data_IF_408777942030
#
_entry.id   IF_408777942030
#
_cell.length_a   1.000
_cell.length_b   1.000
_cell.length_c   1.000
_cell.angle_alpha   90.00
_cell.angle_beta   90.00
_cell.angle_gamma   90.00
#
_symmetry.space_group_name_H-M   'P 1'
#
loop_
_entity.id
_entity.type
_entity.pdbx_description
1 polymer ?
#
# COMPACT_ATOMS: atom_id res chain seq x y z
N UNK A 1 49.99 -22.36 7.54
CA UNK A 1 49.73 -23.78 7.47
C UNK A 1 48.21 -24.21 7.17
N UNK A 2 47.61 -24.34 5.98
CA UNK A 2 48.56 -24.71 4.31
C UNK A 2 47.07 -24.52 3.71
N UNK A 3 47.13 -24.06 2.66
CA UNK A 3 47.22 -24.43 1.08
C UNK A 3 46.93 -25.40 0.97
N UNK A 4 46.27 -25.61 -0.32
CA UNK A 4 46.42 -26.18 -1.48
C UNK A 4 44.85 -25.93 -2.45
N UNK A 5 44.82 -25.09 -3.70
CA UNK A 5 45.00 -26.01 -5.12
C UNK A 5 44.17 -26.42 -5.72
N UNK A 6 43.50 -25.89 -6.54
CA UNK A 6 43.71 -26.17 -8.13
C UNK A 6 42.98 -27.34 -8.80
N UNK A 7 41.74 -27.01 -9.80
CA UNK A 7 41.78 -27.59 -10.85
C UNK A 7 40.80 -26.96 -11.87
N UNK A 8 41.50 -26.68 -12.99
CA UNK A 8 40.77 -25.93 -13.83
C UNK A 8 40.79 -27.10 -14.85
N UNK A 9 39.40 -27.04 -15.50
CA UNK A 9 39.40 -27.91 -16.85
C UNK A 9 38.67 -26.85 -17.91
N UNK A 10 39.05 -26.70 -19.06
CA UNK A 10 38.82 -26.04 -20.56
C UNK A 10 38.90 -27.42 -21.05
N UNK A 11 37.22 -27.21 -21.83
CA UNK A 11 37.17 -27.73 -23.41
C UNK A 11 36.24 -27.39 -24.15
N UNK A 12 37.24 -27.14 -25.15
CA UNK A 12 36.44 -26.47 -26.82
C UNK A 12 36.39 -27.76 -27.39
N UNK A 13 35.15 -27.13 -28.60
CA UNK A 13 35.38 -27.45 -29.40
C UNK A 13 34.12 -27.51 -29.84
N UNK A 14 33.99 -26.61 -31.31
CA UNK A 14 33.93 -26.13 -32.70
C UNK A 14 33.01 -27.31 -33.15
N UNK A 15 32.26 -27.04 -34.15
CA UNK A 15 32.19 -27.74 -35.51
C UNK A 15 30.83 -27.43 -36.27
N UNK A 16 31.65 -26.26 -37.49
CA UNK A 16 31.12 -25.68 -38.34
C UNK A 16 30.49 -26.66 -39.53
N UNK A 17 29.02 -26.60 -40.48
CA UNK A 17 29.10 -27.25 -41.34
C UNK A 17 27.95 -26.51 -42.36
N UNK A 18 28.84 -25.50 -43.50
CA UNK A 18 28.25 -25.01 -44.15
C UNK A 18 27.50 -26.15 -45.28
N UNK A 19 25.88 -26.06 -46.23
CA UNK A 19 25.96 -26.42 -47.24
C UNK A 19 25.02 -25.22 -47.99
N UNK A 20 25.64 -24.59 -49.24
CA UNK A 20 24.85 -24.45 -49.86
C UNK A 20 24.75 -25.76 -51.14
N UNK A 21 23.63 -25.38 -52.10
CA UNK A 21 23.02 -25.89 -53.44
C UNK A 21 22.25 -24.82 -54.08
N UNK A 22 22.63 -24.60 -54.82
CA UNK A 22 22.29 -23.73 -56.14
C UNK A 22 21.80 -24.07 -57.37
N UNK A 23 21.74 -24.22 -58.32
CA UNK A 23 21.11 -24.34 -59.76
C UNK A 23 19.89 -24.43 -59.97
N UNK A 24 18.95 -24.12 -60.97
CA UNK A 24 19.33 -23.11 -62.15
C UNK A 24 18.48 -23.59 -63.11
N UNK A 25 17.93 -22.58 -63.88
CA UNK A 25 17.80 -22.64 -65.19
C UNK A 25 16.18 -22.79 -66.20
N UNK A 26 15.54 -21.88 -66.46
CA UNK A 26 14.91 -22.23 -68.36
C UNK A 26 13.97 -21.34 -67.92
N UNK A 27 13.88 -20.16 -68.85
CA UNK A 27 12.91 -19.43 -69.89
C UNK A 27 11.50 -19.40 -70.61
N UNK A 28 11.54 -18.36 -70.74
CA UNK A 28 10.00 -18.11 -71.60
C UNK A 28 8.40 -18.20 -71.47
N UNK A 29 7.84 -17.46 -71.56
CA UNK A 29 7.59 -16.83 -72.45
C UNK A 29 5.67 -15.66 -72.01
N UNK A 30 6.08 -14.37 -72.70
CA UNK A 30 5.09 -13.68 -72.97
C UNK A 30 3.75 -13.79 -72.39
N UNK A 31 2.96 -13.21 -72.18
CA UNK A 31 1.77 -13.46 -71.65
C UNK A 31 0.64 -12.09 -70.65
N UNK A 32 0.79 -10.76 -71.46
CA UNK A 32 -0.27 -9.49 -71.00
C UNK A 32 -0.86 -9.55 -69.61
N UNK A 33 -0.77 -8.24 -69.10
CA UNK A 33 -1.99 -7.38 -68.46
C UNK A 33 -3.29 -7.85 -67.76
N UNK A 34 -3.07 -8.19 -66.36
CA UNK A 34 -4.56 -7.48 -66.33
C UNK A 34 -4.21 -6.87 -64.41
N UNK A 35 -4.07 -5.07 -64.18
CA UNK A 35 -3.94 -4.87 -63.21
C UNK A 35 -5.26 -5.36 -62.12
N UNK A 36 -5.17 -5.92 -61.11
CA UNK A 36 -5.62 -5.68 -59.95
C UNK A 36 -4.73 -5.41 -58.46
N UNK A 37 -5.94 -4.07 -58.53
CA UNK A 37 -5.38 -3.59 -57.01
C UNK A 37 -5.59 -4.11 -56.01
N UNK A 38 -4.32 -4.90 -55.39
CA UNK A 38 -5.07 -5.11 -53.46
C UNK A 38 -4.68 -4.31 -53.14
N UNK A 39 -5.98 -4.10 -52.29
CA UNK A 39 -6.49 -3.24 -51.28
C UNK A 39 -5.47 -3.96 -49.86
N UNK A 40 -4.29 -2.90 -49.74
CA UNK A 40 -4.23 -3.81 -48.12
C UNK A 40 -4.98 -3.31 -47.62
N UNK A 41 -5.78 -4.50 -46.44
CA UNK A 41 -6.39 -4.54 -45.58
C UNK A 41 -5.61 -4.00 -44.43
N UNK A 42 -5.75 -2.62 -43.20
CA UNK A 42 -4.91 -2.63 -42.24
C UNK A 42 -5.11 -4.14 -41.53
N UNK A 43 -3.66 -4.65 -41.40
CA UNK A 43 -3.98 -5.84 -40.37
C UNK A 43 -4.42 -5.20 -39.19
N UNK A 44 -5.30 -5.56 -38.52
CA UNK A 44 -6.29 -5.55 -36.87
C UNK A 44 -4.94 -5.80 -36.22
N UNK A 45 -4.03 -4.74 -35.56
CA UNK A 45 -3.48 -5.14 -34.39
C UNK A 45 -4.40 -5.89 -33.50
N UNK A 46 -4.14 -7.35 -33.33
CA UNK A 46 -4.30 -7.96 -32.79
C UNK A 46 -4.01 -7.63 -30.88
N UNK A 47 -4.91 -7.17 -30.44
CA UNK A 47 -4.63 -6.47 -29.05
C UNK A 47 -4.93 -8.18 -28.54
N UNK A 48 -3.50 -7.84 -27.63
CA UNK A 48 -3.25 -9.15 -26.88
C UNK A 48 -4.49 -8.73 -25.95
N UNK A 49 -5.29 -10.08 -25.72
CA UNK A 49 -6.07 -10.34 -24.27
C UNK A 49 -5.26 -10.69 -23.44
N UNK A 50 -5.42 -9.51 -22.22
CA UNK A 50 -4.48 -9.41 -20.51
C UNK A 50 -5.57 -10.32 -20.32
N UNK A 51 -3.90 -11.35 -19.44
CA UNK A 51 -4.97 -12.76 -18.86
C UNK A 51 -5.30 -12.25 -17.77
N UNK A 52 -6.38 -12.08 -17.30
CA UNK A 52 -7.11 -11.43 -16.00
C UNK A 52 -6.99 -12.27 -15.06
N UNK A 53 -5.91 -12.95 -14.31
CA UNK A 53 -6.24 -13.74 -13.33
C UNK A 53 -6.77 -13.71 -11.86
N UNK A 54 -6.88 -14.14 -11.11
CA UNK A 54 -7.54 -13.48 -9.65
C UNK A 54 -5.85 -13.07 -8.73
N UNK A 55 -6.40 -12.10 -8.12
CA UNK A 55 -5.71 -11.16 -7.50
C UNK A 55 -6.18 -10.98 -5.92
N UNK A 56 -5.20 -11.28 -4.75
CA UNK A 56 -5.63 -11.37 -3.78
C UNK A 56 -4.88 -10.67 -2.82
N UNK A 57 -6.13 -8.89 -2.63
CA UNK A 57 -5.34 -8.14 -1.96
C UNK A 57 -5.46 -7.65 -0.08
N UNK A 58 -4.83 -7.41 -0.18
CA UNK A 58 -4.02 -7.28 1.97
C UNK A 58 -4.59 -5.96 2.47
N UNK A 59 -4.75 -6.17 4.05
CA UNK A 59 -4.70 -4.97 4.66
C UNK A 59 -3.85 -4.86 6.14
N UNK A 60 -3.53 -3.70 6.13
CA UNK A 60 -3.34 -3.95 7.80
C UNK A 60 -4.72 -3.35 8.53
N UNK A 61 -4.42 -3.88 9.82
CA UNK A 61 -6.01 -3.33 10.78
C UNK A 61 -5.94 -2.53 11.00
N UNK A 62 -6.00 -1.02 9.96
CA UNK A 62 -7.19 -0.19 10.28
C UNK A 62 -7.71 0.34 9.25
N UNK A 63 -8.44 1.64 9.67
CA UNK A 63 -9.52 1.84 8.76
C UNK A 63 -8.89 2.74 7.45
N UNK A 64 -7.70 3.53 7.01
CA UNK A 64 -7.29 3.84 5.68
C UNK A 64 -6.51 3.07 4.87
N UNK A 65 -6.00 2.06 5.73
CA UNK A 65 -5.28 0.69 4.87
C UNK A 65 -6.43 0.19 4.03
N UNK A 66 -7.69 -0.37 4.83
CA UNK A 66 -9.13 -1.18 4.46
C UNK A 66 -9.37 -0.48 3.32
N UNK A 67 -9.78 1.13 3.63
CA UNK A 67 -10.26 2.00 2.51
C UNK A 67 -9.70 1.84 1.06
N UNK A 68 -7.92 2.24 1.09
CA UNK A 68 -7.03 2.20 0.13
C UNK A 68 -6.92 0.95 -0.63
N UNK A 69 -6.86 -0.07 0.26
CA UNK A 69 -7.15 -1.80 -0.51
C UNK A 69 -8.50 -1.88 -1.29
N UNK A 70 -9.60 -1.55 -0.55
CA UNK A 70 -10.84 -1.22 -1.29
C UNK A 70 -10.67 -0.48 -2.49
N UNK A 71 -10.34 0.42 -2.58
CA UNK A 71 -10.38 0.95 -4.05
C UNK A 71 -9.29 0.72 -5.19
N UNK A 72 -8.57 -0.20 -4.53
CA UNK A 72 -7.47 -1.23 -5.56
C UNK A 72 -8.59 -2.31 -6.08
N UNK A 73 -8.91 -2.86 -5.25
CA UNK A 73 -10.19 -3.93 -5.76
C UNK A 73 -10.85 -3.69 -6.42
N UNK A 74 -11.63 -2.64 -6.46
CA UNK A 74 -12.85 -2.04 -7.30
C UNK A 74 -12.24 -2.38 -8.62
N UNK A 75 -11.32 -0.88 -8.63
CA UNK A 75 -10.20 -0.83 -9.70
C UNK A 75 -9.77 -2.25 -11.06
N UNK A 76 -9.66 -3.01 -10.31
CA UNK A 76 -9.18 -4.51 -10.67
C UNK A 76 -10.38 -5.05 -11.04
N UNK A 77 -11.27 -5.65 -10.18
CA UNK A 77 -12.73 -5.95 -10.27
C UNK A 77 -13.52 -5.11 -11.78
N UNK A 78 -13.71 -3.65 -11.91
CA UNK A 78 -14.18 -2.91 -13.28
C UNK A 78 -13.45 -3.42 -14.20
N UNK A 79 -12.04 -3.72 -14.23
CA UNK A 79 -11.21 -3.89 -15.26
C UNK A 79 -11.54 -5.60 -15.78
N UNK A 80 -12.21 -6.29 -14.87
CA UNK A 80 -12.37 -7.94 -15.09
C UNK A 80 -11.85 -8.65 -14.36
N UNK A 81 -10.74 -8.50 -13.58
CA UNK A 81 -9.50 -9.35 -12.34
C UNK A 81 -11.29 -10.01 -11.26
N UNK A 82 -10.34 -11.25 -11.26
CA UNK A 82 -11.13 -12.10 -9.95
C UNK A 82 -10.39 -11.30 -8.88
N UNK A 83 -11.12 -10.83 -7.84
CA UNK A 83 -10.63 -10.42 -6.50
C UNK A 83 -10.86 -11.00 -5.31
N UNK A 84 -10.11 -11.48 -4.53
CA UNK A 84 -10.30 -11.72 -3.02
C UNK A 84 -9.73 -10.82 -2.07
N UNK A 85 -10.49 -10.31 -1.09
CA UNK A 85 -10.38 -9.68 -0.18
C UNK A 85 -9.55 -10.18 1.11
N UNK A 86 -8.62 -9.69 1.75
CA UNK A 86 -7.72 -10.62 2.69
C UNK A 86 -7.16 -9.60 3.93
N UNK A 87 -8.23 -8.97 4.25
CA UNK A 87 -8.11 -7.10 4.93
C UNK A 87 -8.05 -7.57 6.46
N UNK A 88 -7.71 -6.82 7.23
CA UNK A 88 -7.39 -6.66 8.59
C UNK A 88 -6.45 -7.79 9.49
N UNK A 89 -5.24 -7.77 8.32
CA UNK A 89 -4.49 -9.14 8.64
C UNK A 89 -3.95 -8.95 9.60
N UNK A 90 -3.18 -7.71 10.37
CA UNK A 90 -2.79 -7.38 11.53
C UNK A 90 -1.96 -6.22 11.26
N UNK A 91 -0.74 -6.20 11.61
CA UNK A 91 0.20 -4.84 11.66
C UNK A 91 0.81 -5.42 10.42
N UNK A 92 2.07 -4.36 9.63
CA UNK A 92 3.05 -4.57 9.06
C UNK A 92 3.89 -6.11 9.14
N UNK A 93 4.05 -5.89 10.48
CA UNK A 93 4.91 -7.73 10.37
C UNK A 93 4.36 -8.79 10.00
N UNK A 94 2.81 -9.02 9.82
CA UNK A 94 2.34 -9.81 9.29
C UNK A 94 1.56 -9.83 7.70
N UNK A 95 1.54 -8.74 7.50
CA UNK A 95 1.19 -8.57 5.61
C UNK A 95 2.02 -8.14 4.99
N UNK A 96 3.45 -7.61 5.54
CA UNK A 96 4.36 -7.78 4.87
C UNK A 96 5.14 -9.18 4.32
N UNK A 97 5.10 -9.97 4.83
CA UNK A 97 5.57 -11.34 4.69
C UNK A 97 4.64 -12.14 3.90
N UNK A 98 2.99 -11.95 4.43
CA UNK A 98 2.19 -12.40 3.53
C UNK A 98 2.41 -11.66 2.02
N UNK A 99 2.43 -10.79 1.78
CA UNK A 99 3.17 -10.06 0.07
C UNK A 99 4.22 -10.90 -0.27
N UNK A 100 5.06 -10.89 0.64
CA UNK A 100 6.15 -11.24 0.20
C UNK A 100 6.47 -13.31 -0.13
N UNK A 101 5.41 -13.90 0.38
CA UNK A 101 5.07 -15.52 0.09
C UNK A 101 3.91 -15.63 -0.66
N UNK A 102 3.51 -14.67 -1.09
CA UNK A 102 2.09 -15.12 -2.37
C UNK A 102 0.63 -15.22 -1.39
N UNK A 103 0.89 -14.86 -0.62
CA UNK A 103 -0.56 -14.98 0.39
C UNK A 103 -1.47 -14.18 0.11
N UNK A 104 -0.74 -12.93 -0.09
CA UNK A 104 -1.62 -11.78 -1.03
C UNK A 104 -0.56 -11.09 -1.67
N UNK A 105 -1.16 -10.21 -2.74
CA UNK A 105 -0.71 -10.06 -3.76
C UNK A 105 -0.06 -8.40 -4.15
N UNK A 106 -1.28 -7.89 -3.27
CA UNK A 106 -1.30 -6.00 -3.53
C UNK A 106 -1.54 -5.85 -1.85
N UNK A 107 -1.28 -4.77 -1.55
CA UNK A 107 -1.28 -4.03 -0.31
C UNK A 107 -0.59 -2.58 -0.16
N UNK A 108 -1.34 -1.65 0.09
CA UNK A 108 -1.16 -0.71 0.23
C UNK A 108 0.04 -0.27 1.66
N UNK A 109 0.81 0.83 1.29
CA UNK A 109 1.91 0.95 1.79
C UNK A 109 2.66 2.40 2.07
N UNK A 110 3.05 2.42 3.29
CA UNK A 110 3.89 4.01 3.44
C UNK A 110 4.91 4.18 3.17
N UNK A 111 5.94 4.78 2.37
CA UNK A 111 7.09 4.83 1.97
C UNK A 111 7.98 4.80 3.03
N UNK A 112 8.43 6.00 3.78
CA UNK A 112 9.31 5.93 5.46
C UNK A 112 9.38 4.56 6.03
N UNK A 113 8.00 4.32 6.53
CA UNK A 113 7.86 3.58 7.70
C UNK A 113 8.09 2.01 7.24
N UNK A 114 7.76 1.87 5.67
CA UNK A 114 8.51 0.39 5.11
C UNK A 114 10.25 0.35 4.99
N UNK A 115 10.20 1.29 4.47
CA UNK A 115 11.84 1.52 4.46
C UNK A 115 13.20 1.59 5.54
N UNK A 116 12.28 1.87 6.48
CA UNK A 116 13.00 1.69 7.84
C UNK A 116 12.82 0.32 8.42
N UNK A 117 11.17 -0.40 8.19
CA UNK A 117 10.62 -1.83 8.49
C UNK A 117 12.23 -3.02 7.56
N UNK A 118 12.13 -2.94 6.60
CA UNK A 118 13.00 -3.32 5.63
C UNK A 118 14.65 -3.29 6.11
N UNK A 119 15.24 -2.10 5.86
CA UNK A 119 16.55 -2.23 6.70
C UNK A 119 16.90 -1.95 7.96
N UNK A 120 15.96 -2.49 8.89
CA UNK A 120 16.22 -2.60 10.52
C UNK A 120 15.95 -1.39 10.92
N UNK A 121 15.63 -0.26 10.29
CA UNK A 121 15.73 0.89 11.37
C UNK A 121 16.89 1.75 11.24
N UNK A 122 17.83 1.71 10.09
CA UNK A 122 18.68 2.33 9.79
C UNK A 122 18.63 3.96 9.99
N UNK A 123 17.49 4.63 9.75
CA UNK A 123 16.88 6.04 10.01
C UNK A 123 17.79 6.56 8.44
N UNK A 124 17.01 6.05 7.42
CA UNK A 124 17.40 6.36 5.77
C UNK A 124 16.41 6.98 4.88
N UNK A 125 15.23 6.77 5.75
CA UNK A 125 14.44 6.88 5.24
C UNK A 125 14.37 8.98 5.64
N UNK A 126 13.95 9.90 4.43
CA UNK A 126 13.83 11.40 4.56
C UNK A 126 12.07 12.00 4.23
N UNK A 127 12.11 12.89 4.32
CA UNK A 127 11.26 13.74 4.23
C UNK A 127 10.79 13.98 2.68
N UNK A 128 11.80 13.57 1.62
CA UNK A 128 11.89 13.76 0.23
C UNK A 128 11.60 12.32 -0.14
N UNK A 129 10.21 12.72 -0.94
CA UNK A 129 9.38 11.19 -1.71
C UNK A 129 9.94 10.36 -2.41
N UNK A 130 11.02 11.20 -3.32
CA UNK A 130 12.03 10.44 -4.61
C UNK A 130 12.97 10.18 -3.86
N UNK A 131 13.61 10.49 -3.01
CA UNK A 131 14.65 10.02 -2.34
C UNK A 131 14.57 8.43 -1.23
N UNK A 132 13.54 8.85 -0.92
CA UNK A 132 12.77 7.52 -0.08
C UNK A 132 12.21 6.07 -0.74
N UNK A 133 11.67 6.25 -1.73
CA UNK A 133 11.24 5.77 -2.71
C UNK A 133 12.91 4.77 -3.49
N UNK A 134 13.31 5.46 -3.77
CA UNK A 134 14.97 5.66 -4.38
C UNK A 134 15.55 4.25 -3.39
N UNK A 135 15.76 4.94 -2.17
CA UNK A 135 16.18 3.95 -0.90
C UNK A 135 15.22 2.49 -0.69
N UNK A 136 14.10 3.10 -0.87
CA UNK A 136 13.39 1.78 -0.67
C UNK A 136 13.20 0.49 -1.91
N UNK A 137 13.22 1.21 -2.94
CA UNK A 137 13.30 0.46 -3.81
C UNK A 137 14.29 -0.70 -4.20
N UNK A 138 15.95 -0.16 -3.59
CA UNK A 138 16.96 -0.84 -3.09
C UNK A 138 16.84 -1.86 -1.64
N UNK A 139 16.01 -2.15 -1.20
CA UNK A 139 15.61 -2.51 -0.20
C UNK A 139 14.32 -3.62 0.01
N UNK A 140 13.71 -3.41 -1.28
CA UNK A 140 12.49 -4.25 -1.85
C UNK A 140 13.37 -6.29 -2.01
N UNK A 141 12.33 -7.11 -1.34
CA UNK A 141 12.87 -8.35 -1.70
C UNK A 141 12.76 -8.91 -2.84
N UNK A 142 13.30 -10.01 -3.62
CA UNK A 142 12.65 -10.30 -5.33
C UNK A 142 11.54 -10.58 -5.23
N UNK A 143 10.63 -10.24 -6.16
CA UNK A 143 9.51 -10.22 -6.68
C UNK A 143 8.37 -9.74 -5.62
N UNK A 144 8.77 -7.97 -5.50
CA UNK A 144 7.93 -7.44 -4.69
C UNK A 144 8.55 -5.88 -5.14
N UNK A 145 7.45 -4.77 -5.89
CA UNK A 145 7.60 -3.88 -6.14
C UNK A 145 7.01 -2.58 -5.36
N UNK A 146 7.41 -0.93 -5.75
CA UNK A 146 6.13 -0.08 -5.36
C UNK A 146 6.06 0.20 -6.28
N UNK A 147 5.05 0.64 -6.58
CA UNK A 147 4.23 1.34 -8.02
C UNK A 147 4.32 2.94 -7.66
N UNK A 148 3.68 4.06 -8.41
CA UNK A 148 3.77 5.42 -8.15
C UNK A 148 2.88 5.88 -7.03
N UNK A 149 3.81 6.69 -5.93
CA UNK A 149 2.89 7.22 -4.83
C UNK A 149 2.24 8.23 -5.09
N UNK A 150 1.11 8.24 -4.57
CA UNK A 150 0.42 9.40 -3.98
C UNK A 150 1.02 10.24 -3.76
N UNK A 151 0.31 11.75 -3.63
CA UNK A 151 0.16 12.98 -2.74
C UNK A 151 -0.27 13.02 -1.46
N UNK A 152 -0.96 12.08 -1.33
CA UNK A 152 -1.75 11.54 0.04
C UNK A 152 -0.46 11.17 1.38
N UNK A 153 0.20 11.51 2.18
CA UNK A 153 0.77 11.19 3.55
C UNK A 153 0.39 10.52 4.52
N UNK A 154 0.28 9.82 5.02
CA UNK A 154 0.33 9.43 6.24
C UNK A 154 1.23 9.12 7.28
N UNK A 155 1.24 10.01 8.18
CA UNK A 155 2.55 10.09 9.13
C UNK A 155 1.74 9.91 10.25
N UNK A 156 3.28 8.89 11.25
CA UNK A 156 2.99 9.11 12.59
C UNK A 156 2.67 10.25 13.27
N UNK A 157 1.74 10.75 14.47
CA UNK A 157 1.48 11.65 14.76
C UNK A 157 1.76 11.35 16.78
N UNK A 158 2.03 12.54 17.60
CA UNK A 158 1.33 12.35 18.50
C UNK A 158 -0.01 13.44 18.67
N UNK A 159 -0.80 13.12 19.69
CA UNK A 159 -2.06 14.10 20.19
C UNK A 159 -2.19 13.98 21.41
N UNK A 160 -3.02 15.03 21.88
CA UNK A 160 -3.26 15.49 22.92
C UNK A 160 -4.68 15.74 23.20
N UNK A 161 -5.64 15.52 23.72
CA UNK A 161 -6.65 16.17 24.26
C UNK A 161 -6.42 17.82 24.47
N UNK A 162 -7.74 18.49 24.09
CA UNK A 162 -7.56 20.26 23.95
C UNK A 162 -6.83 20.75 25.49
N UNK A 163 -7.60 20.00 26.53
CA UNK A 163 -7.62 20.25 27.73
C UNK A 163 -5.77 19.65 28.52
N UNK A 164 -5.51 18.87 28.12
CA UNK A 164 -4.01 18.57 28.23
C UNK A 164 -3.42 19.07 27.33
N UNK A 165 -3.27 19.48 26.26
CA UNK A 165 -2.35 20.41 25.61
C UNK A 165 -2.37 22.02 26.03
N UNK A 166 -3.76 22.26 26.72
CA UNK A 166 -3.41 23.97 26.98
C UNK A 166 -2.61 23.38 28.89
N UNK A 167 -2.79 22.97 29.60
CA UNK A 167 -2.43 22.26 30.40
C UNK A 167 -0.71 22.49 30.61
N UNK A 168 -0.74 21.53 29.59
CA UNK A 168 1.02 21.23 29.60
C UNK A 168 1.66 22.71 28.48
N UNK A 169 0.21 23.30 28.04
CA UNK A 169 1.04 24.41 27.00
C UNK A 169 1.67 23.52 25.59
N UNK A 170 1.32 23.19 25.35
CA UNK A 170 1.97 21.96 24.66
C UNK A 170 1.67 22.36 23.16
N UNK A 171 2.38 22.46 21.88
CA UNK A 171 1.90 22.75 20.41
C UNK A 171 2.56 21.94 19.67
N UNK A 172 3.91 21.42 20.14
CA UNK A 172 4.93 20.90 19.08
C UNK A 172 5.09 19.51 20.28
N UNK A 173 5.98 18.73 19.61
CA UNK A 173 6.96 17.30 19.84
C UNK A 173 7.88 18.03 20.84
N UNK A 174 8.57 18.54 20.95
CA UNK A 174 9.33 19.56 21.66
C UNK A 174 8.78 20.30 23.17
N UNK A 175 7.62 20.47 23.33
CA UNK A 175 7.07 20.85 24.32
C UNK A 175 6.90 19.88 25.08
N UNK A 176 6.93 18.71 25.19
CA UNK A 176 6.90 17.68 26.02
C UNK A 176 7.72 16.87 26.56
N UNK A 177 8.93 17.91 25.75
CA UNK A 177 10.69 17.96 27.08
C UNK A 177 10.54 17.73 28.60
N UNK A 178 10.48 16.73 29.31
CA UNK A 178 10.56 17.26 30.74
C UNK A 178 9.31 16.76 31.41
N UNK A 179 8.97 16.24 30.39
CA UNK A 179 7.14 15.90 31.38
C UNK A 179 7.49 13.95 31.05
N UNK A 180 8.00 13.54 32.10
CA UNK A 180 8.15 12.51 32.34
C UNK A 180 7.11 11.18 32.96
N UNK A 181 6.02 11.89 33.51
CA UNK A 181 5.12 11.53 34.06
C UNK A 181 3.66 11.38 33.32
N UNK A 182 3.94 11.20 31.65
CA UNK A 182 3.17 10.97 30.19
C UNK A 182 3.04 10.07 30.15
N UNK A 183 1.83 9.21 30.24
CA UNK A 183 1.42 7.50 29.88
C UNK A 183 1.27 8.06 28.08
N UNK A 184 2.03 7.17 26.84
CA UNK A 184 1.85 7.35 25.78
C UNK A 184 1.00 5.66 25.45
N UNK A 185 -0.04 6.06 24.75
CA UNK A 185 -0.76 5.00 24.04
C UNK A 185 -0.69 4.86 22.61
N UNK A 186 -0.95 2.97 22.32
CA UNK A 186 -0.71 3.30 20.73
C UNK A 186 -0.72 1.60 20.55
N UNK A 187 -0.12 1.59 19.07
CA UNK A 187 -0.33 0.18 18.30
C UNK A 187 0.93 -0.38 18.97
N UNK A 188 0.78 -1.88 19.78
CA UNK A 188 1.41 -2.68 20.59
C UNK A 188 3.65 -2.71 19.94
N UNK A 189 3.13 -2.58 18.56
CA UNK A 189 4.61 -2.60 18.31
C UNK A 189 5.62 -1.43 17.91
N UNK A 190 5.22 -0.44 18.83
CA UNK A 190 5.25 1.30 18.51
C UNK A 190 6.32 1.33 19.34
N UNK A 191 6.73 0.79 20.32
CA UNK A 191 8.21 -0.22 21.09
C UNK A 191 9.25 -0.17 20.54
N UNK A 192 9.10 -1.08 19.25
CA UNK A 192 9.91 -1.64 18.16
C UNK A 192 10.03 -0.66 17.36
N UNK A 193 9.28 -0.11 16.70
CA UNK A 193 9.12 0.73 15.76
C UNK A 193 10.23 2.00 15.49
N UNK A 194 11.12 2.44 14.81
CA UNK A 194 12.18 3.40 14.74
C UNK A 194 11.19 4.97 14.57
N UNK A 195 10.47 4.60 13.69
CA UNK A 195 9.67 6.49 14.07
C UNK A 195 8.51 6.33 14.82
N UNK A 196 8.46 5.53 15.92
CA UNK A 196 7.55 5.38 17.04
C UNK A 196 8.36 5.73 18.49
N UNK A 197 7.71 5.15 18.97
CA UNK A 197 8.56 5.46 20.63
C UNK A 197 10.02 5.52 20.44
N UNK A 198 11.01 4.75 19.99
CA UNK A 198 12.24 4.94 20.00
C UNK A 198 13.03 6.18 19.30
N UNK A 199 11.71 6.69 18.07
CA UNK A 199 12.09 7.68 17.65
C UNK A 199 11.69 8.79 18.14
N UNK A 200 11.01 9.28 18.72
CA UNK A 200 10.46 10.18 19.70
C UNK A 200 11.57 10.16 21.20
N UNK A 201 11.49 8.78 21.68
CA UNK A 201 13.43 9.33 22.48
C UNK A 201 14.07 9.31 21.93
N UNK A 202 14.82 9.00 20.95
CA UNK A 202 16.35 9.36 20.35
C UNK A 202 16.05 10.71 20.01
N UNK A 203 15.36 11.45 19.26
CA UNK A 203 15.08 12.93 18.22
C UNK A 203 15.09 13.68 18.96
N UNK A 204 13.85 13.45 19.88
CA UNK A 204 13.05 14.59 21.30
C UNK A 204 13.60 14.18 22.24
N UNK A 205 14.12 13.49 23.05
CA UNK A 205 14.84 13.20 24.18
C UNK A 205 13.34 12.95 25.47
N UNK A 206 12.40 12.30 24.38
CA UNK A 206 11.46 12.69 25.45
C UNK A 206 11.39 10.95 26.25
N UNK A 207 10.96 10.93 27.29
CA UNK A 207 10.69 10.11 28.92
C UNK A 207 9.27 9.61 28.91
N UNK A 208 8.80 8.73 28.59
CA UNK A 208 7.15 8.09 28.75
C UNK A 208 7.19 7.57 30.41
N UNK A 209 6.32 7.85 31.60
CA UNK A 209 6.00 6.94 32.60
C UNK A 209 5.85 5.59 32.18
N UNK A 210 5.29 5.52 31.38
CA UNK A 210 4.76 4.25 30.67
C UNK A 210 4.16 4.25 28.91
N UNK A 211 4.25 2.84 28.56
CA UNK A 211 3.87 3.24 27.27
C UNK A 211 2.56 1.87 27.44
N UNK A 212 1.13 2.33 26.72
CA UNK A 212 0.02 1.62 27.24
C UNK A 212 -0.12 0.66 25.84
N UNK A 213 -0.14 -0.53 25.38
CA UNK A 213 -0.75 -1.08 24.17
C UNK A 213 -2.35 -0.93 24.06
N UNK A 214 -2.40 -0.39 22.96
CA UNK A 214 -4.28 -0.13 22.79
C UNK A 214 -4.20 -0.64 21.03
N UNK A 215 -5.26 -0.08 20.18
CA UNK A 215 -5.01 0.07 18.81
C UNK A 215 -4.30 0.60 17.96
N UNK A 216 -4.12 0.38 16.84
CA UNK A 216 -3.32 1.28 15.43
C UNK A 216 -4.54 2.64 15.61
N UNK A 217 -4.61 3.51 16.27
CA UNK A 217 -5.38 4.72 16.46
C UNK A 217 -7.14 4.36 16.34
N UNK A 218 -7.19 3.16 16.59
CA UNK A 218 -9.03 3.34 16.23
C UNK A 218 -9.46 3.00 17.94
N UNK A 219 -11.13 2.78 18.06
CA UNK A 219 -11.59 3.17 18.94
C UNK A 219 -11.08 3.55 20.35
N UNK A 220 -10.09 1.81 20.38
CA UNK A 220 -9.67 1.83 22.32
C UNK A 220 -8.49 2.98 22.39
N UNK A 221 -7.98 3.47 21.28
CA UNK A 221 -6.78 4.78 21.75
C UNK A 221 -7.92 5.76 21.49
N UNK A 222 -8.67 6.16 20.86
CA UNK A 222 -9.97 7.00 20.95
C UNK A 222 -10.42 7.35 22.70
N UNK A 223 -10.82 6.21 22.90
CA UNK A 223 -11.83 5.90 24.25
C UNK A 223 -10.49 6.47 25.74
N UNK A 224 -9.12 5.48 25.63
CA UNK A 224 -7.98 6.14 26.35
C UNK A 224 -7.71 7.28 26.40
N UNK A 225 -8.07 7.64 25.25
CA UNK A 225 -7.23 9.71 25.60
C UNK A 225 -8.56 10.10 25.35
N UNK A 226 -9.69 9.83 25.45
CA UNK A 226 -10.46 10.85 26.11
C UNK A 226 -11.22 10.52 27.29
N UNK A 227 -10.94 9.41 27.85
CA UNK A 227 -11.08 9.12 29.20
C UNK A 227 -9.83 9.30 30.19
N UNK A 228 -8.53 10.03 29.16
CA UNK A 228 -7.50 10.04 30.61
C UNK A 228 -6.58 9.26 31.21
N UNK A 229 -6.89 7.64 30.60
CA UNK A 229 -6.60 6.61 30.52
C UNK A 229 -4.86 7.08 30.09
N UNK A 230 -4.44 7.38 29.18
CA UNK A 230 -3.38 8.02 28.09
C UNK A 230 -3.30 9.26 28.11
N UNK A 231 -2.03 10.16 28.25
CA UNK A 231 -1.97 11.46 28.22
C UNK A 231 -1.90 11.60 26.68
N UNK A 232 -0.94 10.99 26.36
CA UNK A 232 -0.39 11.43 24.42
C UNK A 232 -0.78 10.06 24.14
N UNK A 233 -1.89 9.97 23.02
CA UNK A 233 -1.86 8.89 22.15
C UNK A 233 -1.06 9.18 20.50
N UNK A 234 -0.21 8.16 20.11
CA UNK A 234 0.25 8.10 18.55
C UNK A 234 -0.93 7.72 17.85
N UNK A 235 -1.13 8.50 17.11
CA UNK A 235 -2.40 8.68 15.70
C UNK A 235 -1.73 8.99 15.05
N UNK A 236 -2.12 8.62 13.60
CA UNK A 236 -1.68 9.06 12.11
C UNK A 236 -2.72 9.57 11.76
N UNK A 237 -2.00 11.04 11.13
CA UNK A 237 -2.18 12.95 10.87
C UNK A 237 -3.50 12.34 9.30
N UNK A 238 -3.81 11.38 9.15
CA UNK A 238 -4.99 11.34 8.51
C UNK A 238 -6.47 11.01 9.02
N UNK A 239 -6.59 10.38 10.58
CA UNK A 239 -7.04 9.97 11.24
C UNK A 239 -8.61 10.73 11.02
N UNK A 240 -9.89 10.78 10.97
CA UNK A 240 -11.13 11.70 11.05
C UNK A 240 -11.13 11.36 12.47
N UNK A 241 -11.06 10.71 13.44
CA UNK A 241 -11.21 10.60 14.93
C UNK A 241 -10.68 12.21 15.64
N UNK A 242 -8.85 12.48 15.16
CA UNK A 242 -8.64 14.01 15.22
C UNK A 242 -9.12 15.02 15.07
N UNK A 243 -10.39 15.68 14.09
CA UNK A 243 -11.20 16.92 14.02
C UNK A 243 -12.42 16.25 15.20
N UNK A 244 -12.84 15.06 15.41
CA UNK A 244 -14.20 15.09 15.33
C UNK A 244 -14.19 14.78 17.35
N UNK A 245 -12.86 14.74 17.44
CA UNK A 245 -12.67 14.60 19.19
C UNK A 245 -12.08 15.85 19.26
N UNK A 246 -11.16 16.84 18.44
CA UNK A 246 -10.78 18.02 18.78
C UNK A 246 -9.65 18.43 19.44
N UNK A 247 -9.08 16.87 18.89
CA UNK A 247 -7.70 16.77 19.52
C UNK A 247 -6.14 17.88 19.15
N UNK A 248 -5.80 17.96 20.12
CA UNK A 248 -3.79 18.62 19.51
C UNK A 248 -3.33 18.02 18.80
N UNK A 249 -3.18 18.15 17.59
CA UNK A 249 -1.77 16.95 16.94
C UNK A 249 -0.71 18.03 16.75
N UNK A 250 0.79 17.34 17.70
CA UNK A 250 1.38 17.89 17.92
C UNK A 250 2.69 18.21 16.77
N UNK A 251 3.01 19.33 16.39
CA UNK A 251 3.66 19.63 15.26
C UNK A 251 5.10 18.95 15.23
N UNK A 252 5.87 18.01 14.57
CA UNK A 252 6.80 17.54 14.26
C UNK A 252 7.93 18.37 14.09
N UNK A 253 8.34 19.11 15.04
CA UNK A 253 9.21 20.45 15.00
C UNK A 253 10.79 20.09 14.82
N UNK A 254 11.06 18.74 15.09
CA UNK A 254 12.63 18.50 14.68
C UNK A 254 12.66 17.38 13.79
N UNK A 255 11.70 17.12 12.99
CA UNK A 255 11.58 16.42 11.73
C UNK A 255 11.67 14.69 11.39
N UNK A 256 10.96 13.91 12.70
CA UNK A 256 11.45 12.59 12.38
C UNK A 256 10.47 11.89 11.89
N UNK A 257 9.29 12.45 11.42
CA UNK A 257 8.52 11.55 10.20
C UNK A 257 8.92 11.95 9.20
N UNK A 258 9.32 10.72 8.13
CA UNK A 258 9.96 11.39 6.78
C UNK A 258 8.50 11.32 5.90
N UNK A 259 9.13 11.22 4.35
CA UNK A 259 7.90 11.00 3.07
C UNK A 259 7.41 9.86 3.77
N UNK A 260 6.09 10.00 3.98
CA UNK A 260 4.72 8.62 4.31
C UNK A 260 3.91 8.53 3.02
N UNK A 261 4.07 8.95 1.81
CA UNK A 261 2.98 8.95 0.71
C UNK A 261 2.70 7.47 0.94
N UNK A 262 1.66 7.37 0.33
CA UNK A 262 0.35 5.78 0.60
C UNK A 262 1.13 5.69 -1.47
N UNK A 263 1.46 4.05 -1.07
CA UNK A 263 1.73 3.77 -2.73
C UNK A 263 1.53 2.28 -2.75
N UNK A 264 1.34 1.98 -3.73
CA UNK A 264 0.80 0.25 -3.73
C UNK A 264 2.08 -1.01 -3.98
N UNK A 265 2.00 -1.56 -2.61
CA UNK A 265 2.64 -2.46 -2.86
C UNK A 265 2.74 -3.83 -3.51
N UNK A 266 3.27 -4.18 -4.62
CA UNK A 266 2.98 -5.11 -5.65
C UNK A 266 3.29 -6.27 -5.89
N UNK A 267 3.11 -7.29 -6.02
CA UNK A 267 3.87 -8.72 -6.61
C UNK A 267 4.25 -8.19 -8.36
N UNK A 268 5.27 -8.96 -8.65
CA UNK A 268 5.64 -8.97 -9.65
C UNK A 268 5.25 -9.83 -10.50
N UNK A 269 4.57 -11.12 -9.93
CA UNK A 269 4.02 -11.97 -10.58
C UNK A 269 2.78 -11.70 -11.38
N UNK A 270 1.95 -10.73 -10.54
CA UNK A 270 0.75 -10.04 -11.17
C UNK A 270 1.25 -9.20 -11.55
N UNK A 271 1.56 -8.18 -12.11
CA UNK A 271 1.92 -6.63 -12.84
C UNK A 271 2.35 -6.89 -13.74
N UNK A 272 1.72 -6.17 -14.49
CA UNK A 272 1.27 -5.71 -16.21
C UNK A 272 1.35 -4.39 -16.38
N UNK A 273 0.68 -4.12 -17.05
CA UNK A 273 0.47 -2.74 -18.13
C UNK A 273 -0.70 -2.27 -17.35
N UNK A 274 -1.93 -3.00 -17.69
CA UNK A 274 -2.98 -2.85 -17.06
C UNK A 274 -3.34 -2.53 -15.38
N UNK A 275 -2.63 -3.98 -14.68
CA UNK A 275 -2.77 -3.20 -13.55
C UNK A 275 -1.71 -2.14 -12.99
N UNK A 276 -0.86 -2.22 -12.95
CA UNK A 276 -0.04 -0.98 -12.98
C UNK A 276 -0.84 0.55 -13.39
N UNK A 277 -1.52 0.70 -14.81
CA UNK A 277 -2.15 2.16 -14.66
C UNK A 277 -3.29 2.22 -14.09
N UNK A 278 -4.09 0.78 -13.87
CA UNK A 278 -5.31 0.78 -12.78
C UNK A 278 -4.98 1.51 -11.52
N UNK A 279 -3.66 0.86 -10.47
CA UNK A 279 -3.27 0.86 -9.26
C UNK A 279 -2.97 2.56 -9.14
N UNK A 280 -2.03 3.00 -10.42
CA UNK A 280 -1.42 4.29 -10.11
C UNK A 280 -2.58 5.30 -10.43
N UNK A 281 -3.71 5.05 -11.09
CA UNK A 281 -5.10 5.52 -11.21
C UNK A 281 -5.50 5.92 -10.07
N UNK A 282 -5.36 5.36 -9.02
CA UNK A 282 -5.79 5.41 -7.62
C UNK A 282 -4.91 6.43 -6.79
N UNK A 283 -3.55 5.82 -6.81
CA UNK A 283 -2.59 6.94 -6.41
C UNK A 283 -2.57 8.46 -6.59
N UNK A 284 -2.61 8.42 -8.21
CA UNK A 284 -3.28 9.94 -8.89
C UNK A 284 -3.91 10.66 -8.38
N UNK A 285 -5.06 10.05 -7.67
CA UNK A 285 -6.47 10.72 -7.53
C UNK A 285 -6.42 11.14 -5.35
N UNK A 286 -5.64 10.27 -5.00
CA UNK A 286 -5.34 10.69 -3.18
C UNK A 286 -4.18 11.62 -2.87
N UNK A 287 -5.00 12.60 -2.24
CA UNK A 287 -4.34 13.61 -1.37
C UNK A 287 -4.64 13.68 -0.39
N UNK A 288 -3.97 14.50 1.10
CA UNK A 288 -3.91 14.29 2.26
C UNK A 288 -5.21 14.71 2.79
N UNK A 289 -5.32 15.80 1.90
CA UNK A 289 -7.27 16.21 2.02
C UNK A 289 -7.93 15.42 1.96
N UNK A 290 -8.13 14.57 1.11
CA UNK A 290 -9.14 13.37 0.57
C UNK A 290 -9.59 12.24 1.63
N UNK A 291 -8.28 11.82 1.95
CA UNK A 291 -8.05 10.87 2.39
C UNK A 291 -9.01 11.14 4.43
N UNK A 292 -8.29 12.08 4.40
CA UNK A 292 -9.25 12.61 6.08
C UNK A 292 -10.27 12.80 5.61
N UNK A 293 -10.77 13.46 4.77
CA UNK A 293 -12.32 13.50 4.89
C UNK A 293 -13.17 12.13 4.19
N UNK A 294 -12.50 10.88 3.66
CA UNK A 294 -13.00 10.11 3.73
C UNK A 294 -12.92 8.36 4.61
N UNK A 295 -11.38 9.18 5.65
CA UNK A 295 -11.74 8.76 7.12
C UNK A 295 -12.42 8.85 7.80
N UNK A 296 -12.68 10.15 8.08
CA UNK A 296 -14.03 10.88 8.96
C UNK A 296 -15.27 10.08 8.69
N UNK A 297 -15.69 10.28 7.56
CA UNK A 297 -16.81 9.26 6.56
C UNK A 297 -16.81 8.10 7.55
N UNK A 298 -15.39 6.90 7.79
CA UNK A 298 -15.78 5.83 8.43
C UNK A 298 -15.61 5.86 9.47
N UNK A 299 -14.80 6.79 10.12
CA UNK A 299 -14.51 6.47 11.59
C UNK A 299 -15.02 7.14 12.58
N UNK A 300 -15.89 8.12 11.88
CA UNK A 300 -17.12 9.07 12.48
C UNK A 300 -18.52 8.79 12.03
N UNK A 301 -18.70 8.93 11.14
CA UNK A 301 -20.27 8.78 10.65
C UNK A 301 -20.61 7.20 10.30
N UNK A 302 -19.16 6.22 10.24
CA UNK A 302 -19.99 4.34 10.70
C UNK A 302 -20.09 3.76 9.31
N UNK A 303 -19.51 4.37 8.35
CA UNK A 303 -19.83 4.24 6.40
C UNK A 303 -19.32 2.75 6.50
N UNK A 304 -19.73 2.67 5.36
CA UNK A 304 -18.95 1.43 5.11
C UNK A 304 -17.83 1.44 4.44
N UNK A 305 -16.36 1.01 4.33
CA UNK A 305 -15.19 1.31 3.78
C UNK A 305 -15.05 0.87 2.17
N UNK A 306 -16.02 -0.16 1.72
CA UNK A 306 -16.41 -0.28 0.56
C UNK A 306 -17.43 0.58 -0.43
N UNK A 307 -18.56 1.29 0.14
CA UNK A 307 -19.04 2.86 -0.29
C UNK A 307 -18.77 3.71 -0.02
N UNK A 308 -17.47 3.73 0.83
CA UNK A 308 -17.08 5.32 0.93
C UNK A 308 -15.73 4.79 -0.58
N UNK A 309 -15.11 3.85 -0.83
CA UNK A 309 -14.62 3.49 -1.78
C UNK A 309 -14.98 4.16 -3.22
N UNK A 310 -16.22 3.29 -3.41
CA UNK A 310 -17.01 3.44 -4.57
C UNK A 310 -17.29 4.66 -4.81
N UNK A 311 -17.68 5.64 -3.67
CA UNK A 311 -18.44 6.39 -3.77
C UNK A 311 -16.98 7.69 -4.62
N UNK A 312 -16.29 7.57 -3.75
CA UNK A 312 -14.89 8.43 -4.19
C UNK A 312 -14.22 7.76 -5.65
N UNK A 313 -14.36 6.93 -5.78
CA UNK A 313 -13.59 6.30 -7.50
C UNK A 313 -14.49 7.04 -8.31
N UNK A 314 -15.80 6.92 -7.74
CA UNK A 314 -16.84 7.37 -9.13
C UNK A 314 -17.08 8.65 -9.18
N UNK A 315 -16.95 9.38 -7.89
CA UNK A 315 -16.24 11.05 -7.62
C UNK A 315 -15.72 11.42 -8.77
N UNK A 316 -14.24 10.81 -8.58
CA UNK A 316 -13.00 11.03 -9.15
C UNK A 316 -13.31 10.65 -11.01
N UNK A 317 -14.23 9.78 -11.46
CA UNK A 317 -14.35 9.30 -12.91
C UNK A 317 -13.24 8.10 -12.95
N UNK A 318 -12.63 7.68 -12.12
CA UNK A 318 -11.82 6.64 -12.09
C UNK A 318 -12.93 5.11 -12.70
N UNK A 319 -13.96 5.29 -11.73
CA UNK A 319 -15.03 4.18 -11.94
C UNK A 319 -16.11 4.26 -12.58
N UNK A 320 -16.38 3.87 -13.79
CA UNK A 320 -17.86 4.00 -14.46
C UNK A 320 -18.90 4.00 -13.51
N UNK A 321 -20.35 5.25 -14.17
CA UNK A 321 -21.45 5.12 -13.14
C UNK A 321 -21.76 3.59 -13.64
N UNK A 322 -21.76 2.97 -12.49
CA UNK A 322 -22.93 1.65 -12.47
C UNK A 322 -22.15 0.80 -11.90
N UNK A 323 -20.67 0.59 -11.54
CA UNK A 323 -19.40 -0.13 -10.65
C UNK A 323 -19.83 -0.33 -9.42
N UNK A 324 -21.20 -0.11 -9.18
CA UNK A 324 -21.04 -0.19 -7.51
C UNK A 324 -21.47 -1.55 -7.08
N UNK A 325 -20.80 -2.15 -6.24
CA UNK A 325 -20.93 -3.34 -5.42
C UNK A 325 -22.21 -3.52 -5.70
N UNK A 326 -21.67 -5.66 -6.31
CA UNK A 326 -23.03 -6.16 -6.13
C UNK A 326 -23.43 -6.61 -4.56
N UNK A 327 -24.38 -6.04 -3.78
CA UNK A 327 -24.78 -6.67 -2.59
C UNK A 327 -24.65 -7.95 -1.85
N UNK A 328 -23.94 -7.44 -0.99
CA UNK A 328 -23.51 -9.17 -0.24
C UNK A 328 -24.40 -9.84 0.29
N UNK A 329 -24.44 -11.50 -0.71
CA UNK A 329 -25.21 -12.08 -0.68
C UNK A 329 -25.93 -12.16 1.03
N UNK A 330 -26.77 -12.31 1.33
CA UNK A 330 -27.55 -12.55 2.46
C UNK A 330 -27.16 -13.95 2.97
N UNK A 331 -26.80 -13.97 4.52
CA UNK A 331 -26.46 -15.34 4.60
C UNK A 331 -28.06 -16.18 4.67
N UNK A 332 -28.14 -17.26 3.78
CA UNK A 332 -29.36 -18.42 3.81
C UNK A 332 -29.65 -18.19 5.38
N UNK A 333 -31.10 -18.22 5.79
CA UNK A 333 -31.60 -18.41 6.78
C UNK A 333 -31.87 -20.07 6.47
N UNK A 334 -31.31 -21.13 7.01
CA UNK A 334 -31.58 -22.52 7.39
C UNK A 334 -33.21 -22.51 7.91
N UNK A 335 -34.23 -22.52 7.24
CA UNK A 335 -35.52 -22.59 7.86
C UNK A 335 -36.01 -24.08 7.48
N UNK A 336 -35.25 -25.15 8.25
CA UNK A 336 -35.22 -26.30 8.20
C UNK A 336 -35.43 -27.48 9.64
N UNK A 337 -36.44 -26.87 10.76
CA UNK A 337 -37.46 -27.95 11.36
C UNK A 337 -38.40 -27.26 12.19
N UNK A 338 -39.28 -27.76 11.71
CA UNK A 338 -40.44 -27.95 12.19
C UNK A 338 -41.92 -28.90 11.64
N UNK A 339 -41.56 -30.23 11.76
CA UNK A 339 -42.71 -30.98 11.60
C UNK A 339 -42.40 -32.51 12.38
N UNK A 340 -42.94 -32.73 12.98
CA UNK A 340 -43.50 -33.90 13.62
C UNK A 340 -43.76 -34.42 15.16
N UNK A 341 -44.76 -34.18 15.24
CA UNK A 341 -46.05 -35.00 16.53
C UNK A 341 -44.65 -34.11 17.95
#
# INVERSE_FOLDING_TARGET
>A
MEKSRLGRLLVLLTSLVLLLAACSGGDDSSGAASEAAAGSEPAAEAESEVERGEVVIGSTNFTEQELVAEMYALVLEDAGYTVERSYQLGSREVVFPALQSGQIDVTPEYLGTLLEFLNGGAGEATADTDETLGLLTEQLPDGVTMLEPSEAQDKNALALTQEKATELGATTVSDLQGQSDLVLGGPPECPQRPLCLPGYEDTYGLEFASFQALDAGGPLTTEALNNGDIDVGLVFSTQGAIAANEWVVLEDDEGLQPAENITPAVREDILNGEVEELLDGVSSALTTENVIALNERIDVDGEDPADVAADFLAQEGILGEGSGAAPASEPMTDTSSEAAS
#
